data_IF_146677060250
#
_entry.id   IF_146677060250
#
_cell.length_a   1.000
_cell.length_b   1.000
_cell.length_c   1.000
_cell.angle_alpha   90.00
_cell.angle_beta   90.00
_cell.angle_gamma   90.00
#
_symmetry.space_group_name_H-M   'P 1'
#
loop_
_entity.id
_entity.type
_entity.pdbx_description
1 polymer ?
#
# COMPACT_ATOMS: atom_id res chain seq x y z
N UNK A 1 0.75 -17.76 -3.85
CA UNK A 1 1.69 -17.27 -2.86
C UNK A 1 0.64 -15.55 -2.71
N UNK A 2 -0.01 -14.99 -3.66
CA UNK A 2 -0.27 -13.19 -3.20
C UNK A 2 -1.02 -13.36 -1.67
N UNK A 3 -1.55 -14.33 -1.08
CA UNK A 3 -2.69 -14.24 0.23
C UNK A 3 -1.07 -14.21 1.25
N UNK A 4 -0.22 -15.01 0.87
CA UNK A 4 0.98 -15.05 1.65
C UNK A 4 1.76 -13.74 1.57
N UNK A 5 1.99 -13.09 0.67
CA UNK A 5 3.21 -12.17 0.60
C UNK A 5 2.00 -10.93 1.41
N UNK A 6 0.75 -10.99 0.91
CA UNK A 6 0.05 -9.83 1.50
C UNK A 6 -0.14 -9.97 3.09
N UNK A 7 -0.10 -11.57 3.52
CA UNK A 7 -0.72 -11.66 5.23
C UNK A 7 1.36 -11.39 5.53
N UNK A 8 2.35 -11.70 4.42
CA UNK A 8 3.84 -11.07 5.29
C UNK A 8 3.74 -9.70 5.38
N UNK A 9 3.08 -8.89 4.61
CA UNK A 9 3.33 -7.49 5.03
C UNK A 9 2.45 -6.87 5.91
N UNK A 10 1.28 -7.05 5.76
CA UNK A 10 0.98 -6.94 7.13
C UNK A 10 0.50 -7.49 8.11
N UNK A 11 1.77 -8.67 8.43
CA UNK A 11 2.23 -9.17 9.68
C UNK A 11 3.38 -8.37 9.75
N UNK A 12 4.44 -8.14 9.27
CA UNK A 12 5.20 -7.34 9.02
C UNK A 12 5.17 -5.92 9.90
N UNK A 13 4.22 -5.46 9.24
CA UNK A 13 3.28 -3.66 9.30
C UNK A 13 2.62 -3.70 10.83
N UNK A 14 2.34 -5.03 11.13
CA UNK A 14 1.81 -5.24 12.78
C UNK A 14 2.66 -4.92 13.92
N UNK A 15 3.83 -6.18 13.68
CA UNK A 15 4.52 -6.77 14.02
C UNK A 15 5.82 -5.79 14.48
N UNK A 16 5.97 -5.01 13.39
CA UNK A 16 6.77 -3.58 13.42
C UNK A 16 6.65 -2.61 14.48
N UNK A 17 5.41 -2.27 14.13
CA UNK A 17 4.63 -1.23 14.93
C UNK A 17 4.55 -2.38 16.60
N UNK A 18 4.44 -3.36 16.52
CA UNK A 18 4.71 -3.53 18.23
C UNK A 18 5.93 -4.02 18.54
N UNK A 19 6.98 -3.98 18.06
CA UNK A 19 8.12 -4.61 18.35
C UNK A 19 8.76 -2.47 18.40
N UNK A 20 8.51 -1.60 17.93
CA UNK A 20 8.51 -0.72 18.10
C UNK A 20 8.21 -0.15 19.28
N UNK A 21 6.66 -0.42 19.55
CA UNK A 21 6.20 -0.32 20.75
C UNK A 21 6.68 -0.61 21.88
N UNK A 22 7.50 -1.65 22.00
CA UNK A 22 8.00 -2.92 22.82
C UNK A 22 9.73 -2.40 22.83
N UNK A 23 10.24 -1.67 22.34
CA UNK A 23 11.29 -1.43 22.10
C UNK A 23 12.04 -0.59 23.14
N UNK A 24 13.23 -0.91 23.95
CA UNK A 24 13.87 -0.10 25.20
C UNK A 24 14.21 0.98 24.04
N UNK A 25 13.23 2.34 23.95
CA UNK A 25 14.10 3.40 23.28
C UNK A 25 12.91 4.39 24.01
N UNK A 26 13.66 5.62 24.12
CA UNK A 26 13.01 6.83 24.86
C UNK A 26 11.91 7.08 23.46
N UNK A 27 11.05 7.64 24.30
CA UNK A 27 9.30 7.86 23.73
C UNK A 27 9.55 8.73 22.49
N UNK A 28 10.08 9.42 22.72
CA UNK A 28 10.61 10.58 21.38
C UNK A 28 11.08 10.32 20.41
N UNK A 29 12.08 8.85 20.55
CA UNK A 29 12.50 8.12 19.32
C UNK A 29 11.67 7.24 18.94
N UNK A 30 11.29 6.47 19.43
CA UNK A 30 9.68 5.64 19.70
C UNK A 30 9.19 6.27 18.49
N UNK A 31 8.70 7.42 18.81
CA UNK A 31 7.50 8.32 18.25
C UNK A 31 8.09 8.46 16.49
N UNK A 32 9.61 9.07 16.50
CA UNK A 32 10.31 9.59 15.08
C UNK A 32 10.34 8.69 14.82
N UNK A 33 10.77 7.16 14.51
CA UNK A 33 10.67 5.72 13.92
C UNK A 33 9.18 5.52 13.46
N UNK A 34 8.00 6.00 14.16
CA UNK A 34 7.16 5.33 14.09
C UNK A 34 6.07 6.23 13.00
N UNK A 35 6.84 7.76 13.62
CA UNK A 35 6.10 8.33 12.22
C UNK A 35 6.60 8.07 10.68
N UNK A 36 8.02 7.82 10.79
CA UNK A 36 8.95 7.51 9.46
C UNK A 36 8.43 5.97 8.53
N UNK A 37 8.01 5.47 9.63
CA UNK A 37 7.61 3.96 9.13
C UNK A 37 5.77 4.14 8.75
N UNK A 38 5.06 5.11 9.28
CA UNK A 38 3.93 5.36 8.60
C UNK A 38 4.12 6.45 7.07
N UNK A 39 5.25 6.97 7.47
CA UNK A 39 5.07 8.02 6.07
C UNK A 39 6.08 7.03 5.03
N UNK A 40 6.55 6.04 5.23
CA UNK A 40 7.15 5.17 4.23
C UNK A 40 6.01 4.11 3.82
N UNK A 41 4.76 3.99 4.23
CA UNK A 41 3.92 2.72 4.42
C UNK A 41 3.21 3.51 3.41
N UNK A 42 3.06 5.09 3.68
CA UNK A 42 1.87 5.87 2.99
C UNK A 42 2.17 5.53 1.36
N UNK A 43 4.07 5.90 1.18
CA UNK A 43 4.65 5.98 -0.11
C UNK A 43 4.48 4.58 -0.87
N UNK A 44 4.57 3.26 -0.02
CA UNK A 44 4.50 2.05 -0.93
C UNK A 44 3.17 1.68 -1.13
N UNK A 45 2.26 2.16 -0.41
CA UNK A 45 0.94 1.95 -1.07
C UNK A 45 0.12 2.69 -2.60
N UNK A 46 0.78 4.14 -2.21
CA UNK A 46 0.58 5.48 -3.40
C UNK A 46 1.06 4.50 -4.39
N UNK A 47 2.27 4.14 -4.81
CA UNK A 47 3.38 3.39 -5.53
C UNK A 47 2.06 2.35 -5.98
N UNK A 48 1.90 1.47 -5.41
CA UNK A 48 1.27 0.18 -5.58
C UNK A 48 0.08 0.79 -6.70
N UNK A 49 -0.72 1.77 -5.97
CA UNK A 49 -1.95 2.16 -7.36
C UNK A 49 -1.16 3.15 -8.38
N UNK A 50 -0.40 3.71 -8.40
CA UNK A 50 0.55 4.37 -9.64
C UNK A 50 0.87 3.21 -10.72
N UNK A 51 1.37 1.96 -9.98
CA UNK A 51 2.16 0.95 -10.84
C UNK A 51 0.50 0.14 -11.63
N UNK A 52 -0.50 0.00 -10.88
CA UNK A 52 -1.74 -0.61 -11.56
C UNK A 52 -2.03 0.66 -12.85
N UNK A 53 -2.35 1.74 -12.15
CA UNK A 53 -3.37 2.42 -13.30
C UNK A 53 -2.18 2.68 -14.38
N UNK A 54 -1.10 2.92 -14.47
CA UNK A 54 -0.07 2.51 -15.57
C UNK A 54 0.12 1.42 -16.40
N UNK A 55 -0.23 0.15 -15.92
CA UNK A 55 -0.28 -1.29 -15.94
C UNK A 55 -2.15 -1.06 -16.63
N UNK A 56 -2.82 -0.76 -15.97
CA UNK A 56 -4.29 -0.46 -17.11
C UNK A 56 -3.74 0.26 -18.66
N UNK A 57 -3.35 1.63 -18.25
CA UNK A 57 -2.81 2.42 -19.29
C UNK A 57 -2.21 1.61 -20.82
N UNK A 58 -1.52 0.72 -20.18
CA UNK A 58 -0.42 0.37 -20.89
C UNK A 58 -1.62 -0.86 -21.60
N UNK A 59 -1.70 -1.48 -21.31
CA UNK A 59 -2.81 -2.82 -21.41
C UNK A 59 -4.06 -1.94 -22.73
N UNK A 60 -4.64 -0.89 -22.39
CA UNK A 60 -5.38 -0.18 -23.03
C UNK A 60 -4.49 0.27 -23.91
N UNK A 61 -3.90 0.65 -24.19
CA UNK A 61 -2.41 1.18 -25.89
C UNK A 61 -2.59 -0.12 -26.38
N UNK A 62 -1.86 -1.05 -25.72
CA UNK A 62 -1.60 -2.67 -26.27
C UNK A 62 -3.07 -3.04 -27.17
N UNK A 63 -4.37 -3.07 -26.64
CA UNK A 63 -5.20 -3.38 -27.20
C UNK A 63 -5.55 -2.36 -28.35
N UNK A 64 -5.63 -0.98 -28.69
CA UNK A 64 -5.97 0.17 -29.64
C UNK A 64 -4.91 -0.34 -30.45
N UNK A 65 -3.46 -0.72 -30.47
CA UNK A 65 -2.41 -0.46 -31.52
C UNK A 65 -2.81 -2.04 -31.94
N UNK A 66 -3.58 -3.04 -31.54
CA UNK A 66 -4.02 -4.47 -32.72
C UNK A 66 -3.19 -5.28 -33.11
N UNK A 67 -2.23 -5.71 -32.13
CA UNK A 67 -0.99 -7.35 -32.19
C UNK A 67 -2.03 -8.09 -32.18
N UNK A 68 -2.93 -8.26 -33.53
CA UNK A 68 -4.20 -9.24 -33.45
C UNK A 68 -3.60 -10.42 -32.78
N UNK A 69 -2.47 -11.09 -32.32
CA UNK A 69 -2.59 -12.24 -32.36
C UNK A 69 -2.33 -12.52 -30.61
N UNK A 70 -2.90 -11.46 -29.81
CA UNK A 70 -2.66 -11.01 -28.22
C UNK A 70 -4.08 -10.41 -27.36
N UNK A 71 -5.04 -10.33 -28.23
CA UNK A 71 -6.46 -10.11 -27.66
C UNK A 71 -6.79 -10.72 -26.60
N UNK A 72 -6.47 -12.15 -26.69
CA UNK A 72 -7.55 -13.15 -25.75
C UNK A 72 -6.62 -12.71 -24.37
N UNK A 73 -5.27 -12.75 -24.68
CA UNK A 73 -4.08 -12.45 -23.15
C UNK A 73 -4.69 -10.64 -22.51
N UNK A 74 -4.68 -9.88 -23.53
CA UNK A 74 -4.85 -8.57 -23.50
C UNK A 74 -5.89 -8.85 -22.78
N UNK A 75 -7.10 -9.34 -23.05
CA UNK A 75 -8.52 -9.03 -22.28
C UNK A 75 -8.33 -9.92 -21.32
N UNK A 76 -7.70 -10.76 -20.76
CA UNK A 76 -7.61 -11.72 -19.39
C UNK A 76 -6.71 -10.54 -18.71
N UNK A 77 -5.08 -10.21 -18.93
CA UNK A 77 -4.46 -9.42 -18.21
C UNK A 77 -5.48 -7.97 -17.58
N UNK A 78 -6.97 -6.86 -18.60
CA UNK A 78 -7.26 -6.57 -18.11
C UNK A 78 -8.49 -7.09 -17.14
N UNK A 79 -9.09 -8.09 -17.32
CA UNK A 79 -9.54 -8.35 -16.35
C UNK A 79 -9.19 -8.69 -15.05
N UNK A 80 -7.79 -9.52 -14.45
CA UNK A 80 -7.01 -9.08 -13.97
C UNK A 80 -6.80 -7.94 -12.66
N UNK A 81 -6.72 -6.97 -13.54
CA UNK A 81 -6.50 -5.70 -13.54
C UNK A 81 -7.54 -4.95 -12.58
N UNK A 82 -8.39 -5.26 -13.71
CA UNK A 82 -9.69 -4.53 -13.08
C UNK A 82 -10.24 -5.24 -11.65
N UNK A 83 -10.22 -6.89 -11.88
CA UNK A 83 -10.42 -7.30 -10.29
C UNK A 83 -9.48 -6.78 -9.32
N UNK A 84 -8.12 -6.80 -9.72
CA UNK A 84 -6.70 -6.57 -8.24
C UNK A 84 -7.57 -5.05 -7.88
N UNK A 85 -8.12 -4.14 -9.18
CA UNK A 85 -7.97 -2.68 -8.56
C UNK A 85 -9.75 -2.74 -7.97
N UNK A 86 -10.65 -3.50 -8.26
CA UNK A 86 -11.50 -3.57 -7.39
C UNK A 86 -11.86 -4.10 -6.12
N UNK A 87 -10.74 -5.26 -5.72
CA UNK A 87 -10.45 -6.10 -4.64
C UNK A 87 -9.33 -5.27 -3.45
N UNK A 88 -8.53 -4.26 -4.03
CA UNK A 88 -7.66 -3.64 -3.35
C UNK A 88 -7.79 -2.37 -3.38
N UNK A 89 -8.65 -1.68 -3.75
CA UNK A 89 -9.03 -0.12 -4.00
C UNK A 89 -10.03 0.03 -2.19
N UNK A 90 -10.74 -0.57 -1.80
CA UNK A 90 -11.19 -0.29 -0.25
C UNK A 90 -10.10 -0.60 0.47
N UNK A 91 -9.27 -1.78 0.28
CA UNK A 91 -8.18 -1.98 1.07
C UNK A 91 -7.16 -1.11 1.82
N UNK A 92 -6.58 -0.86 0.87
CA UNK A 92 -5.61 0.64 0.11
C UNK A 92 -6.40 1.83 1.24
N UNK A 93 -7.57 2.28 0.90
CA UNK A 93 -8.22 3.30 1.23
C UNK A 93 -8.47 3.27 2.86
N UNK A 94 -8.35 1.87 3.51
CA UNK A 94 -8.80 1.86 4.96
C UNK A 94 -7.36 1.59 5.41
N UNK A 95 -6.21 1.71 4.57
CA UNK A 95 -4.81 1.31 5.30
C UNK A 95 -4.53 2.86 5.19
N UNK A 96 -4.88 3.73 4.00
CA UNK A 96 -4.42 5.27 4.15
C UNK A 96 -5.05 5.90 5.52
N UNK A 97 -6.57 5.87 5.71
CA UNK A 97 -7.33 6.10 6.54
C UNK A 97 -6.27 5.96 8.23
N UNK A 98 -6.02 4.63 8.66
CA UNK A 98 -5.25 4.01 9.56
C UNK A 98 -3.76 5.04 9.81
N UNK A 99 -3.25 4.95 8.79
CA UNK A 99 -2.34 5.38 8.80
C UNK A 99 -2.00 7.22 9.35
N UNK A 100 -3.10 7.86 8.71
CA UNK A 100 -3.16 9.36 8.90
C UNK A 100 -4.02 9.36 10.14
N UNK A 101 -4.32 8.32 10.98
CA UNK A 101 -5.16 8.55 12.09
C UNK A 101 -3.99 8.65 13.05
N UNK A 102 -3.12 7.28 12.72
CA UNK A 102 -2.10 6.91 13.57
C UNK A 102 -0.32 8.02 13.25
N UNK A 103 -0.65 8.88 12.43
CA UNK A 103 0.26 9.94 12.81
C UNK A 103 -0.31 11.15 12.91
N UNK A 104 -1.85 11.39 13.25
CA UNK A 104 -2.26 12.57 13.85
C UNK A 104 -2.11 12.09 15.73
N UNK A 105 -2.35 11.24 16.02
CA UNK A 105 -2.43 10.80 17.14
C UNK A 105 -0.83 10.95 17.84
N UNK A 106 0.00 10.86 17.11
CA UNK A 106 1.56 10.76 17.16
C UNK A 106 2.01 12.10 17.04
N UNK A 107 1.33 13.09 16.46
CA UNK A 107 1.48 14.38 16.32
C UNK A 107 0.87 15.13 17.35
N UNK A 108 -0.04 15.06 17.53
CA UNK A 108 -0.96 15.37 18.67
C UNK A 108 -0.14 15.44 20.18
N UNK A 109 0.04 14.19 20.36
CA UNK A 109 1.17 13.73 21.60
C UNK A 109 2.78 14.28 21.57
N UNK A 110 2.37 14.66 20.15
CA UNK A 110 4.38 15.67 20.11
C UNK A 110 4.09 16.95 20.64
N UNK A 111 3.12 17.86 20.24
CA UNK A 111 2.76 19.50 20.68
C UNK A 111 2.52 19.33 22.22
N UNK A 112 2.13 18.21 23.07
CA UNK A 112 1.93 18.57 24.45
C UNK A 112 3.38 18.65 25.70
N UNK A 113 4.08 18.77 24.84
CA UNK A 113 5.30 18.38 25.53
C UNK A 113 6.31 19.61 25.31
#
# INVERSE_FOLDING_TARGET
>A
MKKFSQGLFWGALFGGLAGLLNAPRSGQETRRYLKEYLDQTTADVNDVRYKVDNLSHAIQRLSQEGLGNLKEAQDEIQYAVNQFTRETEPRIQRIQDRVQNLQNEIKENLEVN
#
